data_IF_465061592076
#
_entry.id   IF_465061592076
#
_cell.length_a   1.000
_cell.length_b   1.000
_cell.length_c   1.000
_cell.angle_alpha   90.00
_cell.angle_beta   90.00
_cell.angle_gamma   90.00
#
_symmetry.space_group_name_H-M   'P 1'
#
loop_
_entity.id
_entity.type
_entity.pdbx_description
1 polymer ?
#
# COMPACT_ATOMS: atom_id res chain seq x y z
N UNK A 1 14.74 20.93 -4.40
CA UNK A 1 13.64 20.31 -4.81
C UNK A 1 12.97 20.50 -6.25
N UNK A 2 12.69 19.48 -7.01
CA UNK A 2 11.79 19.67 -7.88
C UNK A 2 11.74 20.74 -8.89
N UNK A 3 10.41 21.40 -7.99
CA UNK A 3 10.02 22.77 -8.58
C UNK A 3 10.68 23.97 -8.40
N UNK A 4 11.98 24.00 -7.29
CA UNK A 4 12.77 25.04 -7.55
C UNK A 4 13.89 24.82 -8.34
N UNK A 5 14.15 23.88 -9.29
CA UNK A 5 15.03 23.63 -10.21
C UNK A 5 14.60 23.78 -11.72
N UNK A 6 13.03 24.21 -11.73
CA UNK A 6 11.89 24.35 -12.76
C UNK A 6 11.96 23.10 -13.09
N UNK A 7 12.34 21.83 -12.54
CA UNK A 7 11.94 20.31 -13.13
C UNK A 7 10.77 20.08 -13.49
N UNK A 8 9.86 19.92 -14.67
CA UNK A 8 8.55 18.82 -14.19
C UNK A 8 8.27 17.51 -13.93
N UNK A 9 9.32 16.97 -15.14
CA UNK A 9 9.44 15.65 -14.91
C UNK A 9 10.56 14.45 -15.12
N UNK A 10 10.49 13.25 -14.77
CA UNK A 10 11.62 12.57 -15.41
C UNK A 10 11.23 11.02 -16.06
N UNK A 11 11.52 10.97 -17.05
CA UNK A 11 11.10 10.41 -17.89
C UNK A 11 12.16 8.98 -18.62
N UNK A 12 11.92 7.74 -17.67
CA UNK A 12 12.63 7.02 -18.07
C UNK A 12 12.22 5.44 -18.69
N UNK A 13 13.29 4.92 -19.53
CA UNK A 13 12.98 3.81 -20.30
C UNK A 13 14.46 2.88 -20.49
N UNK A 14 14.17 1.88 -19.82
CA UNK A 14 15.29 0.58 -20.02
C UNK A 14 14.82 -0.64 -20.15
N UNK A 15 16.00 -1.73 -20.70
CA UNK A 15 15.57 -3.00 -20.80
C UNK A 15 16.33 -3.85 -20.57
N UNK A 16 17.58 -3.16 -19.56
CA UNK A 16 18.55 -3.87 -18.73
C UNK A 16 18.37 -5.12 -18.28
N UNK A 17 18.90 -5.80 -17.87
CA UNK A 17 18.97 -6.87 -16.79
C UNK A 17 20.07 -6.69 -15.88
N UNK A 18 19.14 -6.43 -14.09
CA UNK A 18 19.88 -6.72 -13.30
C UNK A 18 20.61 -7.97 -12.65
N UNK A 19 22.22 -7.68 -12.24
CA UNK A 19 22.38 -8.85 -12.57
C UNK A 19 22.71 -9.32 -11.07
N UNK A 20 22.64 -10.13 -10.94
CA UNK A 20 22.01 -11.10 -9.62
C UNK A 20 23.19 -11.97 -9.57
N UNK A 21 24.17 -11.86 -7.58
CA UNK A 21 25.30 -12.44 -7.69
C UNK A 21 24.92 -13.92 -7.26
N UNK A 22 23.97 -14.48 -6.92
CA UNK A 22 23.13 -16.05 -7.01
C UNK A 22 22.16 -16.33 -7.00
N UNK A 23 21.73 -16.37 -8.21
CA UNK A 23 20.40 -16.63 -8.92
C UNK A 23 19.78 -17.22 -8.41
N UNK A 24 20.01 -18.58 -8.04
CA UNK A 24 19.20 -19.75 -7.81
C UNK A 24 18.81 -19.36 -6.60
N UNK A 25 20.04 -19.45 -5.32
CA UNK A 25 19.70 -18.63 -4.25
C UNK A 25 18.43 -17.47 -3.92
N UNK A 26 18.85 -16.50 -4.72
CA UNK A 26 17.20 -15.52 -5.06
C UNK A 26 15.94 -16.14 -5.30
N UNK A 27 15.98 -17.20 -6.41
CA UNK A 27 14.73 -17.37 -6.99
C UNK A 27 14.18 -18.46 -5.61
N UNK A 28 14.87 -19.37 -4.70
CA UNK A 28 14.41 -19.68 -3.67
C UNK A 28 13.63 -19.25 -2.97
N UNK A 29 14.63 -17.89 -2.14
CA UNK A 29 14.26 -16.81 -1.32
C UNK A 29 13.09 -16.19 -1.58
N UNK A 30 12.73 -15.74 -2.71
CA UNK A 30 11.57 -15.29 -3.81
C UNK A 30 10.52 -16.31 -3.71
N UNK A 31 10.36 -17.42 -3.74
CA UNK A 31 9.26 -18.04 -3.41
C UNK A 31 8.60 -18.25 -2.30
N UNK A 32 9.65 -18.50 -1.25
CA UNK A 32 9.30 -18.30 0.50
C UNK A 32 8.62 -17.04 0.38
N UNK A 33 9.24 -16.01 0.05
CA UNK A 33 8.80 -14.68 0.62
C UNK A 33 6.90 -14.13 -0.18
N UNK A 34 6.92 -15.17 -1.17
CA UNK A 34 5.69 -15.08 -1.77
C UNK A 34 4.54 -15.87 -1.07
N UNK A 35 5.28 -17.39 -0.43
CA UNK A 35 4.24 -18.24 0.09
C UNK A 35 4.18 -17.60 1.36
N UNK A 36 4.86 -17.25 2.16
CA UNK A 36 4.55 -15.88 3.40
C UNK A 36 3.28 -14.84 3.36
N UNK A 37 3.71 -14.75 2.00
CA UNK A 37 2.67 -13.01 1.74
C UNK A 37 1.71 -13.37 1.13
N UNK A 38 1.50 -14.96 0.67
CA UNK A 38 -0.20 -15.83 0.83
C UNK A 38 -0.67 -16.12 2.19
N UNK A 39 0.18 -16.40 3.22
CA UNK A 39 -0.85 -16.64 4.03
C UNK A 39 -0.62 -15.68 5.15
N UNK A 40 -0.17 -14.59 5.24
CA UNK A 40 -0.01 -13.36 5.66
C UNK A 40 -1.84 -12.98 6.06
N UNK A 41 -2.49 -12.74 7.12
CA UNK A 41 -3.69 -11.84 7.75
C UNK A 41 -3.26 -10.69 6.84
N UNK A 42 -2.19 -9.94 7.35
CA UNK A 42 -2.01 -8.20 6.89
C UNK A 42 -2.27 -7.76 5.91
N UNK A 43 -1.39 -8.91 4.42
CA UNK A 43 -1.11 -8.62 3.26
C UNK A 43 -2.94 -9.38 2.53
N UNK A 44 -3.50 -10.37 3.09
CA UNK A 44 -4.82 -10.01 2.74
C UNK A 44 -6.07 -8.99 3.61
N UNK A 45 -5.50 -8.16 4.58
CA UNK A 45 -6.45 -7.10 4.65
C UNK A 45 -5.80 -5.86 3.92
N UNK A 46 -4.55 -6.04 3.71
CA UNK A 46 -4.17 -4.54 2.39
C UNK A 46 -4.60 -4.86 0.79
N UNK A 47 -4.74 -6.34 0.75
CA UNK A 47 -5.39 -6.71 -0.77
C UNK A 47 -6.68 -6.25 -0.46
N UNK A 48 -7.70 -5.96 0.22
CA UNK A 48 -9.07 -5.93 0.42
C UNK A 48 -8.94 -4.13 0.20
N UNK A 49 -8.34 -3.88 1.83
CA UNK A 49 -9.16 -1.94 1.67
C UNK A 49 -7.87 -1.35 1.57
N UNK A 50 -6.58 -2.08 1.16
CA UNK A 50 -5.62 -1.10 1.24
C UNK A 50 -4.71 -0.07 2.66
N UNK A 51 -4.01 0.75 2.19
CA UNK A 51 -3.39 1.85 3.61
C UNK A 51 -5.05 2.47 3.96
N UNK A 52 -6.21 2.43 3.53
CA UNK A 52 -6.77 3.30 3.86
C UNK A 52 -7.72 2.23 5.25
N UNK A 53 -7.68 1.26 5.32
CA UNK A 53 -8.05 0.63 6.03
C UNK A 53 -7.43 0.56 7.38
N UNK A 54 -5.67 1.35 6.97
CA UNK A 54 -5.44 1.38 8.69
C UNK A 54 -6.29 3.15 9.17
N UNK A 55 -7.42 3.55 8.65
CA UNK A 55 -7.97 4.35 9.53
C UNK A 55 -9.31 3.76 10.38
N UNK A 56 -9.72 2.96 9.78
CA UNK A 56 -11.13 2.21 11.08
C UNK A 56 -10.00 1.86 12.20
N UNK A 57 -8.81 1.17 12.05
CA UNK A 57 -8.10 0.47 13.03
C UNK A 57 -6.99 1.85 13.95
N UNK A 58 -7.09 2.98 13.26
CA UNK A 58 -6.67 3.76 13.96
C UNK A 58 -7.89 4.53 15.36
N UNK A 59 -8.82 4.99 14.37
CA UNK A 59 -10.16 5.18 15.33
C UNK A 59 -10.65 4.11 16.10
N UNK A 60 -10.41 2.99 16.01
CA UNK A 60 -10.67 2.09 17.32
C UNK A 60 -9.89 2.19 18.07
N UNK A 61 -8.27 2.72 17.94
CA UNK A 61 -7.34 2.99 19.31
C UNK A 61 -7.32 4.80 19.77
N UNK A 62 -8.38 5.37 18.74
CA UNK A 62 -8.34 6.91 18.98
C UNK A 62 -7.32 7.74 18.69
N UNK A 63 -6.46 7.01 17.80
CA UNK A 63 -5.32 7.49 17.45
C UNK A 63 -5.19 8.22 15.97
N UNK A 64 -6.53 8.25 15.49
CA UNK A 64 -6.79 8.82 14.24
C UNK A 64 -6.40 10.76 14.69
N UNK A 65 -5.71 11.51 13.82
CA UNK A 65 -5.47 12.89 14.02
C UNK A 65 -6.68 13.03 13.53
N UNK A 66 -7.81 14.09 14.44
CA UNK A 66 -8.50 14.68 14.23
C UNK A 66 -8.50 16.35 14.85
N UNK A 67 -9.04 17.18 14.25
CA UNK A 67 -9.08 19.01 14.75
C UNK A 67 -7.45 19.45 15.22
N UNK A 68 -6.65 18.78 14.02
CA UNK A 68 -5.09 19.38 14.59
C UNK A 68 -4.90 18.69 15.67
N UNK A 69 -4.95 17.07 15.77
CA UNK A 69 -4.15 16.02 16.52
C UNK A 69 -4.99 16.69 18.18
N UNK A 70 -5.96 17.50 17.91
CA UNK A 70 -6.61 17.77 19.49
C UNK A 70 -7.72 16.71 19.92
N UNK A 71 -8.43 15.69 18.93
CA UNK A 71 -9.19 14.47 19.22
C UNK A 71 -9.01 13.59 18.39
N UNK A 72 -9.04 12.17 19.21
CA UNK A 72 -8.88 11.16 18.39
C UNK A 72 -9.89 10.45 18.01
N UNK A 73 -11.02 10.99 18.49
CA UNK A 73 -12.44 10.77 17.75
C UNK A 73 -13.10 11.16 16.94
N UNK A 74 -13.67 10.63 15.57
CA UNK A 74 -14.00 11.26 14.70
C UNK A 74 -15.52 10.57 14.05
N UNK A 75 -16.64 10.93 14.63
CA UNK A 75 -18.19 10.52 14.44
C UNK A 75 -18.21 9.76 12.87
N UNK A 76 -17.62 10.83 11.73
CA UNK A 76 -18.16 10.49 10.46
C UNK A 76 -17.00 9.96 9.67
N UNK A 77 -15.92 9.36 10.61
CA UNK A 77 -15.16 8.51 9.50
C UNK A 77 -15.57 7.38 9.09
N UNK A 78 -16.45 6.98 9.23
CA UNK A 78 -16.56 5.46 8.68
C UNK A 78 -16.67 5.39 7.07
N UNK A 79 -17.47 6.71 6.86
CA UNK A 79 -17.25 7.20 5.64
C UNK A 79 -16.66 7.60 4.98
N UNK A 80 -15.14 7.38 5.18
CA UNK A 80 -13.86 7.88 4.99
C UNK A 80 -12.70 6.43 5.13
N UNK A 81 -13.92 4.89 5.76
CA UNK A 81 -13.31 3.89 5.98
C UNK A 81 -12.78 2.87 4.42
N UNK A 82 -11.44 2.75 4.92
CA UNK A 82 -11.31 1.72 3.73
C UNK A 82 -12.24 0.46 3.25
N UNK A 83 -12.72 0.14 3.93
CA UNK A 83 -14.12 -0.91 3.45
C UNK A 83 -14.94 0.06 2.70
N UNK A 84 -15.46 1.39 3.38
CA UNK A 84 -16.45 1.94 2.15
C UNK A 84 -15.95 1.97 1.06
N UNK A 85 -15.05 2.67 0.92
CA UNK A 85 -14.11 3.10 -0.29
C UNK A 85 -13.94 1.73 -0.98
N UNK A 86 -13.94 0.52 -0.42
CA UNK A 86 -13.71 -0.90 -1.61
C UNK A 86 -14.85 -0.94 -2.03
N UNK A 87 -15.89 -0.78 -1.33
CA UNK A 87 -17.85 -1.18 -1.50
C UNK A 87 -17.96 -0.05 -2.57
N UNK A 88 -17.91 1.35 -2.56
CA UNK A 88 -18.45 2.42 -3.49
C UNK A 88 -17.66 3.37 -4.57
N UNK A 89 -16.83 3.29 -4.05
CA UNK A 89 -15.41 4.15 -5.70
C UNK A 89 -14.01 3.58 -5.51
N UNK A 90 -14.16 2.08 -5.41
CA UNK A 90 -12.73 1.34 -5.71
C UNK A 90 -13.40 0.73 -7.38
N UNK A 91 -12.52 1.02 -7.90
CA UNK A 91 -12.43 0.73 -9.13
C UNK A 91 -11.90 -0.98 -9.81
N UNK A 92 -11.00 -0.55 -8.86
CA UNK A 92 -10.23 -2.16 -8.76
C UNK A 92 -8.80 -1.87 -8.04
N UNK A 93 -8.04 -3.27 -7.43
CA UNK A 93 -6.70 -2.97 -7.07
C UNK A 93 -5.94 -2.76 -7.75
N UNK A 94 -4.11 -2.13 -7.40
CA UNK A 94 -3.63 -1.62 -8.47
C UNK A 94 -2.38 -2.71 -7.52
N UNK A 95 -1.11 -2.34 -8.45
CA UNK A 95 0.03 -3.11 -7.70
C UNK A 95 1.47 -2.28 -8.42
N UNK A 96 2.54 -2.51 -7.26
CA UNK A 96 3.91 -1.80 -7.62
C UNK A 96 4.39 -2.77 -8.36
N UNK A 97 5.58 -2.69 -9.10
CA UNK A 97 6.05 -3.90 -9.94
C UNK A 97 7.12 -4.87 -8.73
N UNK A 98 6.32 -6.04 -9.68
CA UNK A 98 7.09 -7.81 -8.82
C UNK A 98 6.20 -7.58 -7.58
N UNK A 99 5.10 -6.73 -6.81
CA UNK A 99 4.51 -6.69 -5.71
C UNK A 99 3.09 -7.66 -6.02
N UNK A 100 3.48 -8.68 -4.94
CA UNK A 100 1.90 -9.61 -4.56
C UNK A 100 0.76 -8.83 -3.96
N UNK A 101 1.07 -8.04 -2.99
CA UNK A 101 0.48 -7.35 -2.24
C UNK A 101 -1.21 -6.59 -2.51
N UNK A 102 -0.89 -5.91 -3.71
CA UNK A 102 -1.98 -5.45 -4.41
C UNK A 102 -2.65 -4.40 -3.41
N UNK A 103 -2.08 -3.63 -2.73
CA UNK A 103 -2.37 -2.81 -1.76
C UNK A 103 -2.43 -1.13 -2.67
N UNK A 104 -2.74 -0.77 -3.59
CA UNK A 104 -2.91 0.30 -4.54
C UNK A 104 -4.47 -0.05 -4.61
N UNK A 105 -4.87 1.33 -5.07
CA UNK A 105 -6.46 2.00 -5.00
C UNK A 105 -6.46 2.47 -6.53
#
# INVERSE_FOLDING_TARGET
VMGSKNLKAVAVRGNGQVPLAEEERFKTIVQEMLSILEDDTLTEAFRVTGTAGTLDYLMLLGSTPNRYFTEGEFPEAEALSGSTMAETILTGPSTCYGCPVACGR
#
